data_IF_877206740046
#
_entry.id   IF_877206740046
#
_cell.length_a   1.000
_cell.length_b   1.000
_cell.length_c   1.000
_cell.angle_alpha   90.00
_cell.angle_beta   90.00
_cell.angle_gamma   90.00
#
_symmetry.space_group_name_H-M   'P 1'
#
loop_
_entity.id
_entity.type
_entity.pdbx_description
1 polymer ?
#
# COMPACT_ATOMS: atom_id res chain seq x y z
N UNK A 1 39.17 -66.49 -38.09
CA UNK A 1 39.33 -67.13 -36.41
C UNK A 1 38.11 -66.24 -36.18
N UNK A 2 36.93 -67.05 -35.93
CA UNK A 2 35.50 -66.94 -35.72
C UNK A 2 35.49 -66.69 -33.97
N UNK A 3 35.55 -65.87 -33.38
CA UNK A 3 35.36 -65.90 -31.78
C UNK A 3 34.00 -65.85 -31.28
N UNK A 4 33.05 -67.38 -31.06
CA UNK A 4 32.18 -67.54 -30.47
C UNK A 4 32.29 -67.40 -28.72
N UNK A 5 31.34 -65.90 -28.76
CA UNK A 5 30.81 -65.44 -27.55
C UNK A 5 29.94 -66.59 -26.91
N UNK A 6 30.09 -66.87 -25.54
CA UNK A 6 28.88 -67.90 -25.26
C UNK A 6 27.86 -67.14 -24.48
N UNK A 7 26.17 -67.59 -24.33
CA UNK A 7 25.48 -67.14 -23.74
C UNK A 7 26.04 -66.40 -22.51
N UNK A 8 26.88 -66.97 -21.46
CA UNK A 8 27.37 -66.35 -20.14
C UNK A 8 27.89 -65.44 -20.13
N UNK A 9 28.41 -65.12 -21.47
CA UNK A 9 29.16 -63.52 -21.63
C UNK A 9 28.43 -62.07 -21.86
N UNK A 10 27.07 -62.42 -22.39
CA UNK A 10 25.87 -61.37 -22.71
C UNK A 10 25.27 -61.34 -21.06
N UNK A 11 25.18 -62.49 -20.61
CA UNK A 11 23.99 -61.65 -19.46
C UNK A 11 25.27 -61.30 -18.02
N UNK A 12 26.64 -61.64 -18.05
CA UNK A 12 27.07 -60.76 -17.55
C UNK A 12 27.78 -58.86 -18.02
N UNK A 13 27.31 -58.79 -19.07
CA UNK A 13 27.48 -57.63 -19.64
C UNK A 13 26.68 -57.08 -19.57
N UNK A 14 25.01 -57.43 -19.49
CA UNK A 14 24.10 -56.91 -19.14
C UNK A 14 23.76 -56.30 -17.72
N UNK A 15 23.97 -57.07 -17.01
CA UNK A 15 23.82 -56.74 -15.06
C UNK A 15 25.25 -56.04 -15.11
N UNK A 16 26.32 -55.54 -15.72
CA UNK A 16 26.88 -54.40 -15.13
C UNK A 16 26.80 -53.05 -15.74
N UNK A 17 25.79 -53.39 -16.96
CA UNK A 17 24.89 -51.75 -17.64
C UNK A 17 24.05 -51.33 -16.66
N UNK A 18 23.33 -52.32 -15.74
CA UNK A 18 22.22 -51.82 -15.05
C UNK A 18 22.76 -51.30 -14.01
N UNK A 19 23.33 -51.19 -13.29
CA UNK A 19 24.02 -50.64 -11.92
C UNK A 19 24.76 -49.36 -11.76
N UNK A 20 24.91 -48.86 -13.18
CA UNK A 20 25.72 -47.80 -13.70
C UNK A 20 24.79 -46.66 -13.65
N UNK A 21 23.28 -46.53 -13.59
CA UNK A 21 22.38 -46.36 -13.86
C UNK A 21 21.86 -45.52 -12.56
N UNK A 22 21.58 -45.55 -11.65
CA UNK A 22 21.60 -45.33 -9.76
C UNK A 22 22.23 -43.29 -10.44
N UNK A 23 21.57 -43.04 -11.02
CA UNK A 23 21.92 -41.21 -11.23
C UNK A 23 21.84 -40.67 -9.86
N UNK A 24 22.28 -40.84 -9.00
CA UNK A 24 22.78 -39.55 -8.01
C UNK A 24 21.63 -38.22 -8.34
N UNK A 25 20.31 -38.53 -8.15
CA UNK A 25 19.48 -37.62 -7.75
C UNK A 25 20.24 -36.61 -6.42
N UNK A 26 20.83 -35.64 -6.85
CA UNK A 26 21.19 -34.17 -6.17
C UNK A 26 19.96 -33.19 -5.80
N UNK A 27 19.46 -33.90 -4.60
CA UNK A 27 18.65 -32.91 -4.02
C UNK A 27 19.41 -31.91 -3.69
N UNK A 28 19.15 -31.33 -4.52
CA UNK A 28 20.21 -29.53 -4.22
C UNK A 28 19.39 -29.27 -2.60
N UNK A 29 20.48 -29.17 -2.09
CA UNK A 29 20.12 -28.52 -0.58
C UNK A 29 18.96 -27.38 -1.16
N UNK A 30 17.28 -26.83 0.00
CA UNK A 30 17.00 -26.08 -0.46
C UNK A 30 17.60 -24.68 -0.73
N UNK A 31 17.89 -24.09 -1.61
CA UNK A 31 18.49 -22.66 -1.80
C UNK A 31 18.37 -21.78 -0.93
N UNK A 32 19.46 -21.62 0.29
CA UNK A 32 19.02 -20.74 1.06
C UNK A 32 19.14 -19.13 0.92
N UNK A 33 17.35 -19.41 1.17
CA UNK A 33 16.31 -17.70 0.57
C UNK A 33 16.59 -16.99 1.89
N UNK A 34 16.61 -15.72 1.87
CA UNK A 34 17.05 -15.11 0.01
C UNK A 34 18.77 -15.39 0.01
N UNK A 35 19.33 -15.76 -0.80
CA UNK A 35 20.33 -16.01 -1.57
C UNK A 35 21.40 -14.56 -2.26
N UNK A 36 20.55 -13.53 -2.39
CA UNK A 36 21.56 -12.35 -2.80
C UNK A 36 20.05 -11.01 -2.43
N UNK A 37 21.06 -9.83 -2.50
CA UNK A 37 19.75 -8.44 -2.01
C UNK A 37 18.13 -8.91 -2.51
N UNK A 38 17.36 -8.51 -1.54
CA UNK A 38 15.97 -8.69 -2.11
C UNK A 38 15.83 -6.91 -2.60
N UNK A 39 14.74 -6.76 -3.53
CA UNK A 39 14.64 -5.78 -4.38
C UNK A 39 12.67 -4.75 -3.79
N UNK A 40 12.74 -3.85 -3.04
CA UNK A 40 11.86 -3.84 -2.49
C UNK A 40 11.29 -2.25 -3.58
N UNK A 41 10.40 -2.34 -4.52
CA UNK A 41 9.96 -1.27 -5.08
C UNK A 41 8.49 -0.69 -4.73
N UNK A 42 8.85 0.85 -4.84
CA UNK A 42 8.16 1.78 -4.21
C UNK A 42 7.40 2.46 -5.51
N UNK A 43 5.98 2.31 -6.07
CA UNK A 43 5.79 2.78 -7.07
C UNK A 43 4.93 4.08 -6.56
N UNK A 44 6.00 5.09 -5.83
CA UNK A 44 6.01 6.52 -5.41
C UNK A 44 7.41 6.93 -5.57
N UNK A 45 7.29 8.24 -5.43
CA UNK A 45 8.26 9.21 -5.21
C UNK A 45 9.22 8.75 -4.30
N UNK A 46 10.02 9.23 -4.31
CA UNK A 46 10.87 9.08 -3.39
C UNK A 46 10.75 10.50 -2.11
N UNK A 47 10.91 10.18 -0.84
CA UNK A 47 10.55 11.16 0.36
C UNK A 47 8.52 11.25 0.56
N UNK A 48 7.78 10.22 -0.25
CA UNK A 48 6.78 9.67 -0.04
C UNK A 48 6.42 8.98 1.10
N UNK A 49 5.11 9.36 1.64
CA UNK A 49 4.97 8.14 3.32
C UNK A 49 5.60 7.18 2.56
N UNK A 50 4.58 6.35 1.43
CA UNK A 50 5.34 4.95 1.18
C UNK A 50 6.76 4.59 0.96
N UNK A 51 7.53 5.51 0.57
CA UNK A 51 9.01 5.52 0.34
C UNK A 51 9.15 5.21 2.28
N UNK A 52 9.08 6.53 2.40
CA UNK A 52 9.58 6.49 3.98
C UNK A 52 8.80 4.73 5.09
N UNK A 53 8.02 4.92 4.76
CA UNK A 53 7.81 3.55 5.63
C UNK A 53 8.60 2.30 4.73
N UNK A 54 8.74 2.26 3.27
CA UNK A 54 9.90 1.55 2.72
C UNK A 54 11.16 1.47 3.20
N UNK A 55 11.88 2.39 3.43
CA UNK A 55 13.39 2.46 3.98
C UNK A 55 13.25 2.06 5.21
N UNK A 56 12.63 2.14 6.36
CA UNK A 56 12.24 2.10 7.91
C UNK A 56 12.12 0.56 8.24
N UNK A 57 11.15 -0.34 7.17
CA UNK A 57 11.35 -1.49 6.96
C UNK A 57 12.49 -2.58 6.63
N UNK A 58 12.95 -1.59 5.30
CA UNK A 58 14.05 -2.27 4.41
C UNK A 58 15.39 -2.12 5.49
N UNK A 59 15.30 -1.12 6.41
CA UNK A 59 16.47 -1.56 7.22
C UNK A 59 16.57 -2.35 7.97
N UNK A 60 15.21 -3.03 8.61
CA UNK A 60 14.94 -3.78 9.91
C UNK A 60 14.71 -5.52 8.83
N UNK A 61 14.27 -5.42 7.87
CA UNK A 61 14.57 -6.38 7.13
C UNK A 61 15.64 -7.42 6.89
N UNK A 62 16.51 -6.31 6.40
CA UNK A 62 18.25 -6.74 5.73
C UNK A 62 18.67 -7.21 6.75
N UNK A 63 18.27 -6.53 8.20
CA UNK A 63 18.80 -7.15 9.26
C UNK A 63 18.49 -9.36 9.54
N UNK A 64 17.06 -8.97 9.49
CA UNK A 64 16.51 -10.33 9.89
C UNK A 64 16.70 -11.46 8.95
N UNK A 65 16.53 -10.62 7.63
CA UNK A 65 16.68 -11.53 6.52
C UNK A 65 18.16 -12.15 6.24
N UNK A 66 19.47 -11.34 6.59
CA UNK A 66 20.34 -11.51 6.32
C UNK A 66 21.13 -11.21 5.31
N UNK A 67 20.21 -10.25 4.44
CA UNK A 67 20.42 -9.89 2.71
C UNK A 67 20.10 -8.44 3.12
N UNK A 68 20.41 -7.22 1.94
CA UNK A 68 20.42 -5.86 1.79
C UNK A 68 18.92 -6.15 1.36
N UNK A 69 17.81 -5.20 1.97
CA UNK A 69 16.96 -4.91 1.18
C UNK A 69 16.98 -3.70 0.72
N UNK A 70 16.74 -3.47 -0.55
CA UNK A 70 17.36 -2.33 -1.41
C UNK A 70 15.94 -1.82 -1.74
N UNK A 71 15.17 -0.43 -1.61
CA UNK A 71 14.53 0.37 -1.48
C UNK A 71 14.74 0.77 -3.39
N UNK A 72 13.81 0.52 -4.31
CA UNK A 72 13.54 0.97 -5.80
C UNK A 72 12.25 1.81 -6.01
N UNK A 73 12.44 2.96 -6.19
CA UNK A 73 11.69 4.03 -6.15
C UNK A 73 11.51 4.08 -7.76
N UNK A 74 9.68 3.53 -8.21
CA UNK A 74 9.04 3.71 -9.98
C UNK A 74 7.80 4.24 -9.55
N UNK A 75 8.05 5.28 -9.66
CA UNK A 75 6.86 6.20 -9.70
C UNK A 75 6.23 6.47 -11.39
N UNK A 76 5.25 6.63 -11.49
CA UNK A 76 4.31 6.94 -12.59
C UNK A 76 2.85 5.90 -12.74
N UNK A 77 2.43 6.80 -13.20
CA UNK A 77 0.87 6.52 -14.46
C UNK A 77 -0.02 5.40 -13.19
N UNK A 78 -0.33 6.53 -12.24
CA UNK A 78 -0.95 6.22 -10.76
C UNK A 78 -0.09 4.97 -10.35
N UNK A 79 0.87 4.54 -9.88
CA UNK A 79 1.96 3.52 -9.68
C UNK A 79 1.76 2.38 -10.22
N UNK A 80 1.09 2.04 -11.49
CA UNK A 80 0.91 1.45 -12.73
C UNK A 80 2.34 0.50 -12.87
N UNK A 81 3.07 1.55 -13.56
CA UNK A 81 4.77 1.40 -13.35
C UNK A 81 5.44 0.45 -12.96
N UNK A 82 5.01 0.47 -11.15
CA UNK A 82 6.05 -0.38 -10.15
C UNK A 82 5.05 -1.65 -9.82
N UNK A 83 4.13 -1.57 -10.40
CA UNK A 83 3.21 -3.03 -10.07
C UNK A 83 3.78 -3.63 -11.49
N UNK A 84 3.60 -3.23 -12.69
CA UNK A 84 3.90 -4.13 -13.75
C UNK A 84 5.22 -4.43 -13.58
N UNK A 85 6.25 -3.47 -13.27
CA UNK A 85 7.43 -4.13 -13.05
C UNK A 85 7.39 -5.67 -12.00
N UNK A 86 7.08 -5.69 -11.07
CA UNK A 86 6.80 -6.37 -10.13
C UNK A 86 6.25 -7.82 -10.60
N UNK A 87 5.02 -7.49 -11.72
CA UNK A 87 4.37 -8.50 -12.18
C UNK A 87 5.13 -9.28 -13.46
N UNK A 88 6.54 -8.64 -13.94
CA UNK A 88 7.31 -8.90 -14.97
C UNK A 88 8.54 -9.45 -13.91
N UNK A 89 8.26 -9.70 -12.76
CA UNK A 89 10.02 -9.75 -12.02
C UNK A 89 9.55 -11.15 -11.83
N UNK A 90 10.96 -12.16 -11.65
CA UNK A 90 11.36 -13.53 -11.27
C UNK A 90 10.24 -14.00 -9.96
N UNK A 91 9.81 -15.01 -10.02
CA UNK A 91 9.15 -14.97 -8.35
C UNK A 91 9.43 -16.26 -7.46
N UNK A 92 11.19 -15.39 -7.61
CA UNK A 92 11.79 -16.56 -6.90
C UNK A 92 11.91 -15.58 -4.86
N UNK A 93 11.24 -14.33 -5.00
CA UNK A 93 10.96 -13.72 -3.97
C UNK A 93 11.97 -12.30 -3.55
N UNK A 94 13.01 -12.84 -4.87
CA UNK A 94 13.99 -11.58 -4.65
C UNK A 94 13.38 -9.84 -5.15
N UNK A 95 12.47 -10.19 -5.77
CA UNK A 95 11.58 -8.33 -5.95
C UNK A 95 10.45 -8.47 -5.50
N UNK A 96 9.97 -7.94 -4.75
CA UNK A 96 8.81 -7.53 -3.92
C UNK A 96 8.42 -6.15 -4.30
N UNK A 97 7.48 -5.79 -3.73
CA UNK A 97 6.42 -4.35 -4.05
C UNK A 97 5.72 -3.86 -2.67
N UNK A 98 6.03 -2.76 -2.07
CA UNK A 98 5.52 -2.45 -1.02
C UNK A 98 4.11 -1.94 -1.78
N UNK A 99 3.04 -2.24 -1.51
CA UNK A 99 1.54 -2.06 -2.17
C UNK A 99 1.26 -1.10 -1.57
N UNK A 100 0.18 -0.25 -1.97
CA UNK A 100 -0.67 0.50 -1.70
C UNK A 100 -1.96 0.89 -1.87
N UNK A 101 -3.27 0.82 -0.86
CA UNK A 101 -4.71 1.19 -0.98
C UNK A 101 -4.74 1.61 -2.47
N UNK A 102 -4.09 3.11 -2.76
CA UNK A 102 -4.24 3.30 -4.12
C UNK A 102 -3.87 2.55 -5.32
N UNK A 103 -2.58 1.92 -5.35
CA UNK A 103 -2.28 1.08 -6.29
C UNK A 103 -2.91 -0.05 -6.38
N UNK A 104 -3.12 -1.09 -5.77
CA UNK A 104 -3.85 -2.06 -4.86
C UNK A 104 -5.36 -2.19 -5.12
N UNK A 105 -6.03 -1.51 -4.56
CA UNK A 105 -7.17 -1.09 -4.70
C UNK A 105 -8.23 -0.12 -5.32
N UNK A 106 -7.58 0.55 -5.55
CA UNK A 106 -8.42 2.08 -6.19
C UNK A 106 -8.35 1.93 -7.80
N UNK A 107 -6.78 2.00 -8.55
CA UNK A 107 -6.66 2.36 -9.17
C UNK A 107 -7.32 1.32 -10.62
N UNK A 108 -7.60 -0.27 -10.40
CA UNK A 108 -8.42 -0.67 -11.02
C UNK A 108 -9.81 -0.06 -11.40
N UNK A 109 -10.14 0.52 -10.36
CA UNK A 109 -11.50 1.23 -10.57
C UNK A 109 -11.45 3.04 -11.08
N UNK A 110 -10.55 3.27 -10.85
CA UNK A 110 -9.85 4.91 -11.51
C UNK A 110 -9.54 4.89 -12.41
N UNK A 111 -8.76 3.89 -13.22
CA UNK A 111 -7.87 4.16 -13.91
C UNK A 111 -8.35 2.93 -15.40
N UNK A 112 -9.83 2.70 -15.51
CA UNK A 112 -10.14 1.27 -16.35
C UNK A 112 -9.89 1.84 -17.52
N UNK A 113 -9.57 2.59 -17.98
CA UNK A 113 -8.72 2.50 -19.67
C UNK A 113 -7.10 2.08 -19.84
N UNK A 114 -6.44 2.05 -18.45
CA UNK A 114 -5.55 1.51 -18.70
C UNK A 114 -5.40 -0.02 -18.38
N UNK A 115 -4.72 -0.90 -19.52
CA UNK A 115 -4.53 -2.14 -19.04
C UNK A 115 -3.20 -2.63 -17.67
N UNK A 116 -4.06 -2.25 -16.62
CA UNK A 116 -3.57 -2.58 -15.16
C UNK A 116 -3.48 -4.24 -15.02
N UNK A 117 -2.13 -4.57 -14.64
CA UNK A 117 -1.62 -6.30 -13.36
C UNK A 117 -3.27 -5.98 -12.56
N UNK A 118 -3.85 -7.20 -12.82
CA UNK A 118 -5.05 -7.63 -12.17
C UNK A 118 -4.16 -8.01 -10.75
N UNK A 119 -5.56 -8.36 -10.19
CA UNK A 119 -5.07 -9.02 -8.54
C UNK A 119 -4.33 -10.35 -8.52
N UNK A 120 -4.53 -10.98 -9.38
CA UNK A 120 -4.07 -12.08 -10.59
C UNK A 120 -2.34 -12.38 -10.81
N UNK A 121 -1.91 -10.86 -10.86
CA UNK A 121 -0.39 -10.52 -11.17
C UNK A 121 0.55 -10.91 -9.82
N UNK A 122 -0.28 -10.63 -8.70
CA UNK A 122 0.56 -10.94 -7.02
C UNK A 122 0.45 -11.55 -6.62
N UNK A 123 0.76 -11.98 -5.59
CA UNK A 123 0.51 -12.73 -3.64
C UNK A 123 1.13 -11.68 -2.77
N UNK A 124 -0.36 -11.35 -1.99
CA UNK A 124 -0.05 -10.57 -0.97
C UNK A 124 0.68 -11.59 0.12
N UNK A 125 1.45 -10.84 0.39
CA UNK A 125 2.78 -11.46 1.31
C UNK A 125 2.54 -11.02 3.29
N UNK A 126 2.10 -9.42 3.55
CA UNK A 126 1.50 -9.36 4.56
C UNK A 126 1.02 -7.81 4.40
N UNK A 127 -0.19 -7.38 5.52
CA UNK A 127 -0.66 -6.21 5.80
C UNK A 127 1.08 -5.34 6.63
N UNK A 128 1.66 -4.17 6.53
CA UNK A 128 2.62 -3.64 7.22
C UNK A 128 1.74 -2.98 8.30
N UNK A 129 1.08 -1.69 7.37
CA UNK A 129 0.86 -0.27 8.41
C UNK A 129 -0.44 -0.19 7.87
N UNK A 130 -1.61 0.48 8.98
CA UNK A 130 -2.78 1.26 8.18
C UNK A 130 -2.13 2.51 9.16
N UNK A 131 -3.16 3.57 8.31
CA UNK A 131 -3.15 5.07 8.13
C UNK A 131 -4.58 5.94 8.50
N UNK A 132 -4.68 6.08 9.18
CA UNK A 132 -6.27 7.02 9.62
C UNK A 132 -6.22 8.40 8.58
N UNK A 133 -6.99 9.11 8.04
CA UNK A 133 -6.99 10.44 7.65
C UNK A 133 -7.87 11.06 8.15
N UNK A 134 -7.23 12.58 8.10
CA UNK A 134 -8.25 13.69 8.47
C UNK A 134 -8.12 14.54 7.11
N UNK A 135 -9.93 14.77 7.27
CA UNK A 135 -10.26 15.78 6.28
C UNK A 135 -10.51 16.98 7.19
N UNK A 136 -9.65 17.90 7.04
CA UNK A 136 -8.99 19.51 6.96
C UNK A 136 -9.40 20.35 6.56
N UNK A 137 -9.89 21.43 7.69
CA UNK A 137 -10.09 22.93 7.02
C UNK A 137 -8.91 23.98 7.32
N UNK A 138 -8.75 25.09 6.45
CA UNK A 138 -7.86 26.22 6.54
C UNK A 138 -8.75 26.82 7.47
N UNK A 139 -8.03 27.38 8.44
CA UNK A 139 -8.16 28.18 9.98
C UNK A 139 -9.04 29.69 9.30
N UNK A 140 -8.75 30.12 7.97
CA UNK A 140 -9.09 31.23 7.70
C UNK A 140 -10.72 31.01 6.88
N UNK A 141 -11.30 30.07 7.22
CA UNK A 141 -12.80 29.57 6.68
C UNK A 141 -13.31 29.80 8.40
N UNK A 142 -14.61 30.34 8.23
CA UNK A 142 -15.52 30.23 9.33
C UNK A 142 -16.33 28.85 9.59
N UNK A 143 -15.40 27.88 9.77
CA UNK A 143 -15.78 26.55 10.01
C UNK A 143 -15.01 25.46 10.75
N UNK A 144 -15.70 25.00 11.59
CA UNK A 144 -14.52 24.17 12.69
C UNK A 144 -15.37 22.76 13.31
N UNK A 145 -16.56 22.26 12.10
CA UNK A 145 -17.06 21.56 12.18
C UNK A 145 -17.48 21.39 10.32
N UNK A 146 -17.73 19.67 10.59
CA UNK A 146 -18.38 19.25 8.73
C UNK A 146 -19.52 20.06 8.63
N UNK A 147 -20.50 19.97 9.41
CA UNK A 147 -21.83 20.74 9.29
C UNK A 147 -21.64 22.00 9.44
N UNK A 148 -20.61 22.94 9.61
CA UNK A 148 -20.31 24.32 9.70
C UNK A 148 -19.89 24.57 8.20
N UNK A 149 -19.04 23.51 7.90
CA UNK A 149 -18.20 23.27 6.25
C UNK A 149 -19.46 23.60 5.47
N UNK A 150 -20.71 22.11 5.46
CA UNK A 150 -21.26 22.44 4.23
C UNK A 150 -22.32 23.73 4.60
N UNK A 151 -22.62 24.06 5.86
CA UNK A 151 -23.32 25.39 5.51
C UNK A 151 -23.07 26.30 4.64
N UNK A 152 -21.38 26.55 5.22
CA UNK A 152 -20.36 27.98 4.15
C UNK A 152 -21.00 27.65 2.65
N UNK A 153 -20.27 26.03 2.50
CA UNK A 153 -20.18 25.87 1.23
C UNK A 153 -21.48 26.18 0.10
N UNK A 154 -22.64 25.69 1.11
CA UNK A 154 -24.59 26.27 0.03
C UNK A 154 -24.45 27.67 0.03
N UNK A 155 -23.90 28.26 1.31
CA UNK A 155 -24.14 29.93 1.26
C UNK A 155 -23.40 30.23 0.14
N UNK A 156 -21.91 29.54 -0.32
CA UNK A 156 -21.37 29.96 -1.11
C UNK A 156 -20.91 29.50 -1.64
N UNK A 157 -21.64 28.91 -2.61
CA UNK A 157 -21.26 27.88 -3.84
C UNK A 157 -20.09 28.52 -5.08
N UNK A 158 -18.69 27.45 -5.14
CA UNK A 158 -17.39 27.81 -6.11
C UNK A 158 -16.96 28.69 -5.07
N UNK A 159 -16.92 28.87 -3.60
CA UNK A 159 -15.87 29.15 -3.37
C UNK A 159 -14.80 28.54 -2.52
N UNK A 160 -15.02 26.70 -2.38
CA UNK A 160 -14.08 26.32 -1.76
C UNK A 160 -13.63 25.56 -2.83
N UNK A 161 -12.36 25.13 -2.51
CA UNK A 161 -11.21 24.40 -3.19
C UNK A 161 -10.64 23.04 -2.30
N UNK A 162 -11.26 22.15 -2.58
CA UNK A 162 -10.10 20.90 -1.89
C UNK A 162 -8.92 20.77 -2.56
N UNK A 163 -7.56 20.33 -1.99
CA UNK A 163 -6.59 20.21 -2.52
C UNK A 163 -5.95 18.94 -1.70
N UNK A 164 -5.72 17.73 -2.87
CA UNK A 164 -5.13 16.47 -2.37
C UNK A 164 -4.51 15.79 -2.93
N UNK A 165 -3.35 14.57 -2.73
CA UNK A 165 -2.50 13.86 -3.80
C UNK A 165 -3.74 13.18 -4.46
N UNK A 166 -3.28 13.02 -6.10
CA UNK A 166 -3.95 12.38 -7.16
C UNK A 166 -4.00 11.06 -7.15
N UNK A 167 -5.20 10.56 -7.02
CA UNK A 167 -4.86 8.78 -7.55
C UNK A 167 -4.63 8.08 -6.46
N UNK A 168 -5.22 9.12 -4.80
CA UNK A 168 -5.15 8.36 -3.65
C UNK A 168 -6.67 8.15 -2.70
N UNK A 169 -6.27 7.70 -1.83
CA UNK A 169 -7.81 7.91 -0.61
C UNK A 169 -7.91 9.07 -0.12
N UNK A 170 -6.82 10.42 -0.48
CA UNK A 170 -7.08 11.50 0.00
C UNK A 170 -7.81 12.10 -0.85
N UNK A 171 -7.50 11.83 -2.34
CA UNK A 171 -8.20 12.54 -3.37
C UNK A 171 -9.86 12.26 -3.09
N UNK A 172 -10.09 11.11 -3.02
CA UNK A 172 -11.21 10.37 -3.10
C UNK A 172 -12.28 10.70 -1.72
N UNK A 173 -11.45 11.26 -0.62
CA UNK A 173 -12.31 11.28 0.79
C UNK A 173 -12.88 12.90 0.44
N UNK A 174 -12.40 13.98 -0.07
CA UNK A 174 -12.52 15.00 -0.46
C UNK A 174 -13.73 15.16 -1.62
N UNK A 175 -13.37 14.05 -2.77
CA UNK A 175 -14.15 14.04 -3.66
C UNK A 175 -16.13 13.39 -2.69
N UNK A 176 -15.97 12.12 -2.04
CA UNK A 176 -17.05 11.59 -2.01
C UNK A 176 -17.64 12.81 -0.68
N UNK A 177 -16.59 13.16 0.12
CA UNK A 177 -17.35 14.09 0.86
C UNK A 177 -18.42 15.21 0.73
N UNK A 178 -17.75 15.67 -0.97
CA UNK A 178 -18.49 16.76 -1.95
C UNK A 178 -19.92 15.96 -2.45
N UNK A 179 -19.81 14.70 -2.85
CA UNK A 179 -20.74 14.38 -3.88
C UNK A 179 -22.04 13.71 -2.40
N UNK A 180 -21.30 13.38 -1.61
CA UNK A 180 -22.63 12.94 -0.07
C UNK A 180 -23.26 14.09 0.68
N UNK A 181 -22.60 15.37 0.38
CA UNK A 181 -23.48 16.38 1.34
C UNK A 181 -23.70 17.31 0.18
N UNK A 182 -23.78 17.09 -1.22
CA UNK A 182 -24.33 17.48 -2.07
C UNK A 182 -23.70 19.59 -2.80
N UNK A 183 -22.20 19.49 -1.62
CA UNK A 183 -21.56 21.00 -1.81
C UNK A 183 -20.82 21.14 -2.96
N UNK A 184 -20.56 22.04 -3.44
CA UNK A 184 -19.74 22.95 -4.54
C UNK A 184 -18.28 22.52 -3.96
N UNK A 185 -17.45 21.85 -4.48
CA UNK A 185 -16.04 22.46 -4.15
C UNK A 185 -15.11 21.72 -5.08
N UNK A 186 -14.13 22.39 -5.98
CA UNK A 186 -12.83 22.39 -6.99
C UNK A 186 -11.86 21.36 -6.31
N UNK A 187 -11.63 20.25 -7.39
CA UNK A 187 -10.48 19.74 -6.75
C UNK A 187 -9.69 20.53 -7.41
N UNK A 188 -7.97 20.76 -6.60
CA UNK A 188 -6.99 20.87 -7.02
C UNK A 188 -5.54 19.49 -6.57
N UNK A 189 -5.42 19.39 -8.25
CA UNK A 189 -4.72 18.07 -7.73
C UNK A 189 -3.07 18.23 -7.12
N UNK A 190 -2.81 17.40 -6.02
CA UNK A 190 -1.16 18.29 -5.82
C UNK A 190 -0.67 16.50 -6.08
N UNK A 191 0.89 16.47 -5.66
CA UNK A 191 1.98 15.52 -6.13
C UNK A 191 2.00 14.97 -4.21
N UNK A 192 1.75 15.52 -3.23
CA UNK A 192 1.45 14.70 -1.96
C UNK A 192 0.97 16.28 -1.35
N UNK A 193 0.70 15.27 0.34
CA UNK A 193 0.49 16.70 1.20
C UNK A 193 1.16 17.58 1.58
N UNK A 194 2.75 17.38 1.91
CA UNK A 194 3.58 18.39 2.08
C UNK A 194 3.48 19.64 0.76
N UNK A 195 2.94 19.44 -0.14
CA UNK A 195 3.11 20.48 -1.29
C UNK A 195 1.48 21.32 -0.89
N UNK A 196 0.78 20.73 -0.65
CA UNK A 196 -0.81 21.30 -0.78
C UNK A 196 -0.71 22.01 0.59
N UNK A 197 0.06 21.27 1.84
CA UNK A 197 0.02 22.21 3.50
C UNK A 197 0.10 23.62 3.02
N UNK A 198 1.06 24.18 2.32
CA UNK A 198 1.65 25.52 2.40
C UNK A 198 0.45 26.76 1.56
N UNK A 199 -0.22 25.99 0.55
CA UNK A 199 -1.33 26.06 0.07
C UNK A 199 -2.73 26.19 1.33
N UNK A 200 -2.44 25.66 1.78
CA UNK A 200 -3.80 25.55 3.24
C UNK A 200 -3.92 26.39 3.53
N UNK A 201 -2.40 26.60 4.48
CA UNK A 201 -2.49 27.28 5.53
C UNK A 201 -2.22 28.69 4.89
N UNK A 202 -1.84 29.02 3.50
CA UNK A 202 -2.52 30.34 3.19
C UNK A 202 -3.86 30.71 3.05
N UNK A 203 -4.74 29.90 3.20
CA UNK A 203 -6.01 29.80 2.47
C UNK A 203 -6.26 30.27 1.02
N UNK A 204 -4.85 29.54 0.22
CA UNK A 204 -4.83 29.24 -1.14
C UNK A 204 -6.15 28.06 -1.68
N UNK A 205 -6.21 27.40 -0.93
CA UNK A 205 -6.92 25.63 -1.04
C UNK A 205 -7.59 25.81 0.20
N UNK A 206 -8.89 25.55 0.54
CA UNK A 206 -9.72 26.00 1.95
C UNK A 206 -9.81 24.99 2.49
N UNK A 207 -10.20 23.19 2.13
CA UNK A 207 -10.48 22.13 2.11
C UNK A 207 -8.97 20.98 2.07
N UNK A 208 -8.49 20.22 2.91
CA UNK A 208 -7.44 19.38 2.88
C UNK A 208 -7.94 17.93 3.46
N UNK A 209 -7.44 17.27 3.09
CA UNK A 209 -7.08 15.82 3.77
C UNK A 209 -5.72 15.20 3.40
N UNK A 210 -5.04 14.72 4.87
CA UNK A 210 -3.90 13.74 4.98
C UNK A 210 -3.58 13.50 6.12
N UNK A 211 -2.68 12.59 6.45
CA UNK A 211 -2.40 12.05 7.80
C UNK A 211 -2.51 12.53 9.09
N UNK A 212 -2.43 12.33 10.03
CA UNK A 212 -2.24 13.03 11.25
C UNK A 212 -0.86 13.46 11.35
N UNK A 213 0.37 13.07 11.15
CA UNK A 213 1.52 13.76 11.79
C UNK A 213 1.75 14.86 10.35
N UNK A 214 1.04 14.83 9.78
CA UNK A 214 1.24 16.33 8.62
C UNK A 214 0.73 17.64 9.47
N UNK A 215 -0.92 17.05 9.52
CA UNK A 215 -1.96 17.90 10.23
C UNK A 215 -1.74 18.25 11.24
N UNK A 216 -1.20 17.55 12.29
CA UNK A 216 -1.60 17.61 13.83
C UNK A 216 -0.76 18.94 14.43
N UNK A 217 0.24 19.32 13.72
CA UNK A 217 1.11 20.44 14.84
C UNK A 217 0.43 21.58 14.06
N UNK A 218 -0.60 21.86 12.83
CA UNK A 218 -1.30 23.37 12.52
C UNK A 218 -2.67 22.92 12.81
N UNK A 219 -3.34 22.18 13.41
CA UNK A 219 -4.37 21.81 13.89
C UNK A 219 -3.80 22.20 15.96
N UNK A 220 -3.20 22.14 16.57
CA UNK A 220 -3.02 22.57 17.65
C UNK A 220 -2.34 23.73 17.58
N UNK A 221 -1.74 24.42 16.75
CA UNK A 221 -1.57 26.21 16.75
C UNK A 221 -2.77 26.30 15.97
N UNK A 222 -3.72 25.85 15.98
CA UNK A 222 -5.40 26.73 15.27
C UNK A 222 -5.45 27.37 14.00
N UNK A 223 -4.86 26.86 13.48
CA UNK A 223 -4.34 27.33 11.94
C UNK A 223 -4.58 26.37 10.96
N UNK A 224 -5.40 25.37 11.33
CA UNK A 224 -6.16 24.00 10.30
C UNK A 224 -7.26 23.56 11.50
N UNK A 225 -8.10 23.40 11.21
CA UNK A 225 -9.17 22.71 11.77
C UNK A 225 -9.44 21.32 10.93
N UNK A 226 -9.37 19.95 12.30
CA UNK A 226 -9.88 18.97 11.52
C UNK A 226 -11.11 18.33 11.73
N UNK A 227 -11.87 18.34 11.30
CA UNK A 227 -13.81 17.87 10.62
C UNK A 227 -13.42 16.64 10.63
N UNK A 228 -13.38 15.90 10.42
CA UNK A 228 -13.39 14.25 10.79
C UNK A 228 -12.02 13.67 10.91
N UNK A 229 -12.03 12.22 11.16
CA UNK A 229 -11.18 11.50 10.61
C UNK A 229 -11.90 10.18 10.32
N UNK A 230 -11.20 9.13 9.33
CA UNK A 230 -11.70 8.16 8.34
C UNK A 230 -12.11 7.15 9.04
N UNK A 231 -11.07 6.78 10.21
CA UNK A 231 -10.96 5.60 11.10
C UNK A 231 -12.40 5.00 12.16
N UNK A 232 -12.62 4.21 12.44
CA UNK A 232 -13.79 3.30 12.75
C UNK A 232 -13.82 4.49 14.03
N UNK A 233 -12.85 4.60 14.56
CA UNK A 233 -12.66 5.26 16.29
C UNK A 233 -12.03 6.49 16.20
N UNK A 234 -12.26 7.46 16.49
CA UNK A 234 -11.39 8.96 16.96
C UNK A 234 -10.39 8.35 17.34
N UNK A 235 -9.51 9.41 17.26
CA UNK A 235 -7.97 9.26 17.49
C UNK A 235 -7.77 9.70 18.84
N UNK A 236 -6.80 8.98 19.45
CA UNK A 236 -6.40 9.59 20.69
C UNK A 236 -5.41 10.87 20.69
N UNK A 237 -4.83 11.11 19.56
CA UNK A 237 -4.15 12.62 19.72
C UNK A 237 -5.41 13.48 19.00
N UNK A 238 -6.93 13.49 18.93
CA UNK A 238 -7.53 14.05 18.30
C UNK A 238 -8.96 13.48 19.03
N UNK A 239 -9.47 13.62 20.09
CA UNK A 239 -10.20 13.08 20.95
C UNK A 239 -11.51 13.48 20.77
N UNK A 240 -11.66 15.19 20.80
CA UNK A 240 -12.72 15.69 20.59
C UNK A 240 -13.46 15.50 18.77
N UNK A 241 -12.14 15.70 18.09
CA UNK A 241 -12.73 15.23 16.56
C UNK A 241 -13.43 13.68 16.48
N UNK A 242 -15.03 13.61 15.40
CA UNK A 242 -15.61 12.69 15.53
C UNK A 242 -15.26 11.85 13.98
N UNK A 243 -15.53 11.01 14.03
CA UNK A 243 -15.57 9.61 12.64
C UNK A 243 -15.85 10.56 11.47
N UNK A 244 -16.02 10.11 10.22
CA UNK A 244 -16.98 10.19 9.06
C UNK A 244 -18.59 9.88 9.58
N UNK A 245 -18.27 8.61 10.29
CA UNK A 245 -19.47 8.06 10.48
C UNK A 245 -19.89 8.75 11.55
N UNK A 246 -19.94 9.26 12.43
CA UNK A 246 -20.47 10.19 13.28
C UNK A 246 -21.08 11.40 12.64
N UNK A 247 -20.50 11.82 11.66
CA UNK A 247 -21.10 13.29 11.28
C UNK A 247 -22.15 13.14 9.66
N UNK A 248 -22.11 11.11 9.72
CA UNK A 248 -23.05 10.93 9.08
C UNK A 248 -22.71 10.83 7.04
N UNK A 249 -20.78 10.56 7.08
CA UNK A 249 -20.78 10.44 5.99
C UNK A 249 -20.37 8.61 6.12
N UNK A 250 -21.44 7.77 5.85
CA UNK A 250 -21.17 6.54 5.81
C UNK A 250 -20.65 5.93 4.39
N UNK A 251 -19.71 4.98 4.27
CA UNK A 251 -19.84 3.98 3.35
C UNK A 251 -18.01 4.22 2.95
N UNK A 252 -17.60 5.53 3.59
CA UNK A 252 -15.95 5.84 2.98
C UNK A 252 -15.19 4.41 3.61
N UNK A 253 -14.37 3.63 3.06
CA UNK A 253 -13.52 2.91 4.00
C UNK A 253 -12.37 3.66 4.70
N UNK A 254 -12.99 2.82 6.00
CA UNK A 254 -12.25 3.71 7.73
C UNK A 254 -10.48 3.99 7.43
N UNK A 255 -9.53 3.45 6.81
CA UNK A 255 -8.29 3.55 6.27
C UNK A 255 -7.67 3.20 5.69
N UNK A 256 -6.51 3.69 5.19
CA UNK A 256 -5.58 3.38 4.22
C UNK A 256 -4.74 2.38 4.72
N UNK A 257 -4.15 1.89 3.69
CA UNK A 257 -3.16 0.46 4.11
C UNK A 257 -2.10 0.62 3.15
N UNK A 258 -0.59 -0.31 3.75
CA UNK A 258 0.47 -0.50 2.99
C UNK A 258 0.77 -1.73 3.65
N UNK A 259 1.29 -2.77 2.36
CA UNK A 259 1.71 -4.04 2.59
C UNK A 259 2.69 -4.35 1.51
N UNK A 260 2.80 -5.47 1.76
CA UNK A 260 4.32 -5.98 1.28
C UNK A 260 3.59 -7.17 -0.01
N UNK A 261 3.96 -7.31 -1.19
CA UNK A 261 3.59 -8.02 -2.18
C UNK A 261 4.64 -8.76 -2.69
N UNK A 262 4.70 -9.53 -3.61
CA UNK A 262 5.18 -10.72 -4.29
C UNK A 262 4.69 -10.57 -5.73
N UNK A 263 5.50 -11.51 -7.11
CA UNK A 263 5.04 -11.63 -8.47
C UNK A 263 3.90 -12.92 -7.57
N UNK A 264 3.33 -13.66 -8.39
CA UNK A 264 2.12 -14.33 -8.06
C UNK A 264 2.53 -15.52 -8.02
N UNK A 265 2.96 -16.23 -8.48
CA UNK A 265 3.75 -17.57 -8.97
C UNK A 265 5.23 -17.65 -7.72
N UNK A 266 5.27 -16.53 -6.75
CA UNK A 266 6.30 -16.85 -6.32
C UNK A 266 5.58 -18.00 -5.01
N UNK A 267 6.60 -19.20 -4.53
CA UNK A 267 6.28 -20.26 -3.68
C UNK A 267 6.24 -19.81 -2.64
N UNK A 268 5.29 -20.62 -1.68
CA UNK A 268 4.46 -20.48 -0.70
C UNK A 268 5.59 -20.36 0.45
N UNK A 269 6.16 -21.33 0.14
CA UNK A 269 7.64 -21.29 1.69
C UNK A 269 8.20 -19.83 1.85
N UNK A 270 8.54 -19.42 0.34
CA UNK A 270 9.07 -18.48 0.74
C UNK A 270 7.88 -17.06 1.00
N UNK A 271 6.78 -17.02 0.99
CA UNK A 271 5.61 -15.97 0.99
C UNK A 271 5.90 -16.45 2.60
N UNK A 272 5.65 -17.32 3.31
CA UNK A 272 5.70 -17.91 4.86
C UNK A 272 7.21 -16.93 5.29
N UNK A 273 8.27 -17.30 4.72
CA UNK A 273 9.53 -16.88 5.27
C UNK A 273 9.53 -15.27 5.39
N UNK A 274 8.63 -14.76 4.65
CA UNK A 274 8.88 -13.35 4.20
C UNK A 274 7.40 -12.63 4.98
N UNK A 275 6.56 -13.31 5.53
CA UNK A 275 5.45 -12.99 5.98
C UNK A 275 6.05 -13.08 7.90
N UNK A 276 6.64 -14.14 7.95
CA UNK A 276 7.23 -14.56 9.24
C UNK A 276 8.37 -12.96 9.54
N UNK A 277 9.13 -12.50 9.02
CA UNK A 277 10.23 -11.67 9.09
C UNK A 277 9.66 -10.51 9.38
N UNK A 278 8.76 -10.15 8.17
CA UNK A 278 7.94 -8.55 8.01
C UNK A 278 6.88 -8.79 9.73
N UNK A 279 6.15 -9.83 9.85
CA UNK A 279 5.54 -9.74 11.24
C UNK A 279 6.77 -9.83 12.69
N UNK A 280 7.80 -10.17 12.65
CA UNK A 280 8.57 -10.42 13.55
C UNK A 280 9.06 -8.70 13.32
N UNK A 281 9.34 -7.75 12.49
CA UNK A 281 9.91 -6.30 12.65
C UNK A 281 8.87 -5.50 12.63
N UNK A 282 7.65 -5.55 12.73
CA UNK A 282 6.73 -5.00 13.36
C UNK A 282 6.57 -5.02 14.56
N UNK A 283 6.36 -5.99 15.31
CA UNK A 283 6.43 -6.25 16.62
C UNK A 283 7.97 -5.70 17.37
N UNK A 284 8.79 -5.43 16.94
CA UNK A 284 10.36 -5.12 17.15
C UNK A 284 9.79 -3.76 18.10
N UNK A 285 10.94 -3.72 19.55
CA UNK A 285 10.42 -2.15 20.04
C UNK A 285 11.15 -1.59 19.37
N UNK A 286 12.05 -1.73 18.40
CA UNK A 286 12.42 -0.60 17.21
C UNK A 286 10.83 0.30 16.49
N UNK A 287 10.01 -0.52 15.68
CA UNK A 287 9.14 -0.27 14.88
C UNK A 287 8.02 -0.14 16.20
N UNK A 288 7.79 -0.38 17.08
CA UNK A 288 6.58 -0.13 17.62
C UNK A 288 6.74 1.34 18.32
N UNK A 289 8.06 2.19 18.98
CA UNK A 289 8.27 3.51 19.01
C UNK A 289 7.92 4.31 17.74
N UNK A 290 8.92 4.03 16.49
CA UNK A 290 8.71 4.74 15.11
C UNK A 290 8.03 4.83 14.16
N UNK A 291 7.00 3.61 14.68
CA UNK A 291 5.68 3.62 13.19
C UNK A 291 4.71 4.95 13.69
N UNK A 292 4.37 4.71 15.02
CA UNK A 292 3.67 6.00 15.59
C UNK A 292 3.78 7.44 15.26
N UNK A 293 5.06 7.45 15.06
CA UNK A 293 5.40 8.59 15.38
C UNK A 293 5.62 9.47 13.39
N UNK A 294 5.49 8.51 12.67
CA UNK A 294 5.05 8.62 11.39
C UNK A 294 4.01 8.54 10.62
N UNK A 295 2.50 8.53 12.16
CA UNK A 295 1.58 8.01 11.82
C UNK A 295 1.15 6.91 10.94
N UNK A 296 2.06 5.76 11.28
CA UNK A 296 1.81 4.56 10.79
C UNK A 296 1.25 3.42 12.11
N UNK A 297 0.32 3.07 11.63
CA UNK A 297 -0.03 1.96 12.81
C UNK A 297 0.26 0.54 12.31
N UNK A 298 1.21 -0.43 13.13
CA UNK A 298 1.55 -1.35 12.68
C UNK A 298 0.35 -2.97 12.35
N UNK A 299 -0.02 -3.42 11.31
CA UNK A 299 -0.84 -4.29 11.40
C UNK A 299 -0.53 -6.03 10.87
N UNK A 300 0.46 -6.18 12.45
CA UNK A 300 0.85 -8.02 11.57
C UNK A 300 -0.20 -8.63 11.62
N UNK A 301 -0.17 -9.65 10.16
CA UNK A 301 -0.84 -10.48 10.17
C UNK A 301 -0.66 -11.88 9.38
N UNK A 302 -1.53 -12.17 8.93
CA UNK A 302 -1.35 -13.17 7.68
C UNK A 302 -1.53 -12.92 6.59
N UNK A 303 -0.57 -13.55 5.52
CA UNK A 303 -0.92 -13.33 3.73
C UNK A 303 -2.51 -13.57 3.54
N UNK A 304 -3.09 -14.50 3.78
CA UNK A 304 -4.85 -14.14 3.78
C UNK A 304 -5.43 -13.35 4.20
N UNK A 305 -4.92 -12.65 5.15
CA UNK A 305 -5.72 -11.58 5.83
C UNK A 305 -5.58 -10.56 5.18
N UNK A 306 -4.39 -10.37 4.44
CA UNK A 306 -3.97 -9.63 3.65
C UNK A 306 -4.99 -9.63 2.36
N UNK A 307 -4.81 -10.92 1.66
CA UNK A 307 -5.77 -10.78 0.42
C UNK A 307 -7.03 -10.68 0.46
N UNK A 308 -7.64 -11.20 1.60
CA UNK A 308 -8.96 -10.83 1.96
C UNK A 308 -9.46 -9.03 1.86
N UNK A 309 -8.49 -8.25 2.61
CA UNK A 309 -8.86 -6.84 2.74
C UNK A 309 -8.63 -6.41 1.46
N UNK A 310 -7.20 -6.76 0.22
CA UNK A 310 -7.38 -6.39 -0.48
C UNK A 310 -8.84 -6.82 -1.93
N UNK A 311 -9.08 -7.60 -1.47
CA UNK A 311 -10.52 -8.12 -2.34
C UNK A 311 -11.43 -7.21 -2.31
N UNK A 312 -11.99 -7.44 -0.28
CA UNK A 312 -12.83 -6.45 0.11
C UNK A 312 -12.96 -4.80 -0.29
N UNK A 313 -11.30 -4.68 0.34
CA UNK A 313 -10.79 -3.17 -0.39
C UNK A 313 -11.57 -2.47 -1.55
N UNK A 314 -11.32 -3.46 -2.49
CA UNK A 314 -11.29 -3.33 -3.60
C UNK A 314 -13.21 -2.89 -4.50
N UNK A 315 -13.34 -3.54 -3.81
CA UNK A 315 -15.09 -3.77 -4.25
C UNK A 315 -15.03 -2.32 -3.28
N UNK A 316 -15.21 -1.78 -2.09
CA UNK A 316 -15.37 -0.75 -1.47
C UNK A 316 -14.87 0.75 -2.11
N UNK A 317 -14.26 0.49 -3.01
CA UNK A 317 -13.17 1.72 -3.33
C UNK A 317 -13.99 1.87 -5.02
N UNK A 318 -14.25 0.88 -5.72
CA UNK A 318 -14.87 0.78 -6.64
C UNK A 318 -16.63 1.92 -6.44
N UNK A 319 -17.12 1.47 -5.37
CA UNK A 319 -18.22 1.87 -4.78
C UNK A 319 -17.96 3.45 -5.18
N UNK A 320 -16.66 3.93 -3.95
CA UNK A 320 -16.34 5.48 -3.58
C UNK A 320 -16.04 6.37 -4.62
N UNK A 321 -15.26 5.56 -5.98
CA UNK A 321 -14.73 6.46 -7.30
C UNK A 321 -16.13 6.47 -8.22
N UNK A 322 -17.39 5.51 -8.47
CA UNK A 322 -18.55 5.52 -8.86
C UNK A 322 -19.52 6.87 -8.19
N UNK A 323 -19.06 6.88 -6.85
CA UNK A 323 -20.28 8.03 -6.18
C UNK A 323 -19.38 9.10 -6.41
N UNK A 324 -18.26 9.57 -6.02
CA UNK A 324 -17.40 10.50 -6.40
C UNK A 324 -17.33 11.41 -7.64
N UNK A 325 -17.65 10.48 -8.53
CA UNK A 325 -17.13 10.92 -10.04
C UNK A 325 -15.71 10.98 -10.33
N UNK A 326 -14.72 10.65 -9.25
CA UNK A 326 -13.22 11.12 -9.50
C UNK A 326 -12.94 10.39 -10.93
N UNK A 327 -12.03 10.97 -11.60
CA UNK A 327 -11.11 10.63 -12.88
C UNK A 327 -9.99 10.60 -12.57
N UNK A 328 -8.93 9.94 -13.37
CA UNK A 328 -7.37 9.45 -13.03
C UNK A 328 -6.48 9.86 -14.33
N UNK A 329 -7.17 10.99 -14.92
CA UNK A 329 -6.82 11.53 -16.04
C UNK A 329 -5.20 11.79 -15.56
#
# INVERSE_FOLDING_TARGET
MTLHLTPSMLRAAAIVCLLGCAGSTFAGEPAVYPSRPVKLIVATAAGSSPDVLARVIAEQLSASLGQAVVVDNRPGAGQTLGIRTLAEAEPDGHTLLLGTTGGLAINPALYRHLDLPGSKSFVPVALMVTIPNILAVAGTVPAESLAELIAYAKANPGKLSFGASQGTPLQLLGEYVRAKSGIDMVYVPYKGGSQAMPDLLAGRIQVSADALPLLLPHIREGKVHALAVTSATRLPELPDVPTLTEVGIDGYPPQTWMGLVAPASTPRAIVGKLNAAVNDVLRSAALRERLPKLGFKAEPGSPDDFARLIATDAEKWAAVVALSGAKGD
#
